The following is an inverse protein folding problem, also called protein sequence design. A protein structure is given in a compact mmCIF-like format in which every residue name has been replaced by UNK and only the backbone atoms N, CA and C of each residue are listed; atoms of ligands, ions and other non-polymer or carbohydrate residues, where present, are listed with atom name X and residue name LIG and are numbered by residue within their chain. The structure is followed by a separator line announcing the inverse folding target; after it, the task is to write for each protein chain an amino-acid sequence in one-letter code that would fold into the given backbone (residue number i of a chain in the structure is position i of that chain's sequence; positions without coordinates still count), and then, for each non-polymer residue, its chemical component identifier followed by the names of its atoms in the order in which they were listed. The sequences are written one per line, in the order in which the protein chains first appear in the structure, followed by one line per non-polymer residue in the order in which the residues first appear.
data_IF_387837645238
#
_entry.id   IF_387837645238
#
_cell.length_a   1.000
_cell.length_b   1.000
_cell.length_c   1.000
_cell.angle_alpha   90.00
_cell.angle_beta   90.00
_cell.angle_gamma   90.00
#
_symmetry.space_group_name_H-M   'P 1'
#
loop_
_entity.id
_entity.type
_entity.pdbx_description
1 polymer ?
#
# COMPACT_ATOMS: atom_id res chain seq x y z
N UNK A 1 10.47 8.05 -15.08
CA UNK A 1 11.56 8.32 -16.15
C UNK A 1 11.68 6.70 -16.22
N UNK A 2 11.44 5.93 -17.97
CA UNK A 2 11.25 4.71 -18.20
C UNK A 2 13.15 4.30 -18.34
N UNK A 3 13.63 2.79 -18.09
CA UNK A 3 14.72 2.78 -18.32
C UNK A 3 15.97 2.88 -19.31
N UNK A 4 15.20 3.40 -20.42
CA UNK A 4 15.81 3.93 -21.37
C UNK A 4 15.83 5.15 -21.22
N UNK A 5 15.49 6.23 -20.42
CA UNK A 5 15.70 7.76 -20.25
C UNK A 5 14.27 8.27 -20.90
N UNK A 6 13.25 7.59 -21.48
CA UNK A 6 12.28 8.41 -22.29
C UNK A 6 11.23 8.68 -21.00
N UNK A 7 10.00 9.73 -21.32
CA UNK A 7 9.16 9.71 -20.67
C UNK A 7 8.15 8.52 -20.57
N UNK A 8 7.52 8.39 -19.90
CA UNK A 8 6.26 6.74 -20.30
C UNK A 8 5.41 6.77 -18.92
N UNK A 9 4.48 5.59 -19.59
CA UNK A 9 3.68 5.53 -18.41
C UNK A 9 4.34 5.05 -17.14
N UNK A 10 2.98 4.47 -15.48
CA UNK A 10 3.40 3.71 -15.01
C UNK A 10 2.76 2.91 -14.97
N UNK A 11 3.58 1.56 -14.39
CA UNK A 11 2.61 0.60 -13.76
C UNK A 11 2.50 0.89 -12.41
N UNK A 12 1.64 -0.33 -11.56
CA UNK A 12 1.29 -0.32 -10.50
C UNK A 12 1.67 -1.75 -10.33
N UNK A 13 2.13 -1.92 -8.61
CA UNK A 13 1.72 -3.17 -7.82
C UNK A 13 1.26 -3.13 -6.48
N UNK A 14 0.82 -3.76 -5.95
CA UNK A 14 0.50 -4.35 -4.86
C UNK A 14 0.82 -5.94 -3.98
N UNK A 15 1.36 -5.39 -2.55
CA UNK A 15 1.26 -6.41 -1.80
C UNK A 15 0.12 -6.55 -0.99
N UNK A 16 -0.87 -7.57 -0.17
CA UNK A 16 -1.83 -7.83 0.61
C UNK A 16 -1.73 -8.82 1.30
N UNK A 17 -1.42 -8.58 3.12
CA UNK A 17 -1.01 -9.26 4.08
C UNK A 17 -2.59 -9.59 4.56
N UNK A 18 -2.94 -11.09 4.30
CA UNK A 18 -4.30 -11.39 5.10
C UNK A 18 -3.90 -11.87 6.65
N UNK A 19 -4.82 -12.09 7.95
CA UNK A 19 -4.83 -12.94 8.48
C UNK A 19 -4.67 -14.31 8.34
N UNK A 20 -4.14 -15.38 9.06
CA UNK A 20 -3.81 -16.80 8.56
C UNK A 20 -5.47 -17.40 8.41
N UNK A 21 -5.22 -18.44 7.82
CA UNK A 21 -6.43 -18.92 6.65
C UNK A 21 -7.39 -18.05 5.96
N UNK A 22 -6.75 -16.72 6.11
CA UNK A 22 -7.98 -16.21 4.65
C UNK A 22 -6.51 -16.67 3.22
N UNK A 23 -7.43 -16.57 2.37
CA UNK A 23 -6.56 -16.67 1.06
C UNK A 23 -7.38 -16.15 -0.06
N UNK A 24 -6.63 -16.58 -1.21
CA UNK A 24 -7.15 -16.21 -2.65
C UNK A 24 -8.33 -16.94 -2.89
N UNK A 25 -9.51 -16.34 -3.44
CA UNK A 25 -10.47 -17.22 -3.80
C UNK A 25 -10.45 -17.89 -5.09
N UNK A 26 -10.77 -19.71 -4.86
CA UNK A 26 -11.11 -20.67 -5.67
C UNK A 26 -11.97 -19.85 -7.13
N UNK A 27 -11.27 -20.47 -8.27
CA UNK A 27 -11.82 -19.27 -9.58
C UNK A 27 -13.49 -19.73 -9.67
N UNK A 28 -13.78 -21.02 -9.08
CA UNK A 28 -14.84 -21.58 -9.35
C UNK A 28 -15.60 -21.00 -8.24
N UNK A 29 -15.40 -20.21 -7.19
CA UNK A 29 -16.12 -19.66 -6.24
C UNK A 29 -16.36 -17.96 -6.66
N UNK A 30 -15.97 -17.85 -7.63
CA UNK A 30 -15.97 -16.01 -7.71
C UNK A 30 -17.04 -15.67 -8.93
N UNK A 31 -17.86 -14.59 -8.51
CA UNK A 31 -19.24 -14.61 -9.27
C UNK A 31 -18.52 -14.20 -10.68
N UNK A 32 -19.55 -14.10 -11.90
CA UNK A 32 -19.17 -13.80 -12.70
C UNK A 32 -18.79 -12.19 -12.83
N UNK A 33 -19.64 -11.10 -12.27
CA UNK A 33 -19.26 -10.01 -11.74
C UNK A 33 -17.82 -9.45 -11.42
N UNK A 34 -17.33 -10.53 -10.42
CA UNK A 34 -15.99 -10.36 -9.63
C UNK A 34 -14.88 -10.33 -11.01
N UNK A 35 -15.44 -11.63 -11.80
CA UNK A 35 -14.00 -12.10 -12.81
C UNK A 35 -14.25 -11.22 -13.90
N UNK A 36 -14.70 -10.56 -14.12
CA UNK A 36 -14.85 -9.38 -15.22
C UNK A 36 -13.64 -8.00 -15.34
N UNK A 37 -14.15 -7.48 -13.34
CA UNK A 37 -13.10 -6.73 -13.06
C UNK A 37 -11.63 -7.18 -12.70
N UNK A 38 -11.76 -8.38 -12.28
CA UNK A 38 -10.10 -9.07 -12.49
C UNK A 38 -9.34 -8.92 -14.07
N UNK A 39 -10.30 -9.00 -14.82
CA UNK A 39 -9.57 -8.63 -16.14
C UNK A 39 -8.83 -9.86 -16.21
N UNK A 40 -7.43 -9.42 -16.29
CA UNK A 40 -6.33 -10.34 -16.93
C UNK A 40 -4.97 -9.72 -15.68
N UNK A 41 -5.56 -9.43 -14.15
CA UNK A 41 -4.50 -9.71 -13.27
C UNK A 41 -4.70 -11.32 -12.77
N UNK A 42 -3.49 -11.67 -12.58
CA UNK A 42 -2.17 -12.86 -11.73
C UNK A 42 -2.08 -11.86 -10.92
N UNK A 43 -2.35 -13.15 -10.04
CA UNK A 43 -2.40 -12.98 -8.21
C UNK A 43 -1.74 -14.15 -7.88
N UNK A 44 -0.48 -13.85 -7.35
CA UNK A 44 0.49 -14.96 -6.76
C UNK A 44 0.96 -15.18 -4.90
N UNK A 45 0.94 -15.88 -4.74
CA UNK A 45 1.17 -16.22 -3.09
C UNK A 45 2.76 -15.71 -2.80
N UNK A 46 2.92 -14.75 -2.13
CA UNK A 46 4.28 -14.12 -1.74
C UNK A 46 5.50 -15.17 -1.61
N UNK A 47 5.14 -16.77 -0.90
CA UNK A 47 6.10 -17.78 -0.82
C UNK A 47 5.13 -19.13 -1.14
N UNK A 48 5.98 -19.94 -1.44
CA UNK A 48 4.94 -21.46 -1.46
C UNK A 48 4.74 -21.67 0.42
N UNK A 49 3.26 -21.87 0.69
CA UNK A 49 2.56 -21.78 2.04
C UNK A 49 2.20 -21.03 2.64
N UNK A 50 2.87 -19.72 1.84
CA UNK A 50 2.15 -17.79 2.83
C UNK A 50 1.04 -17.98 1.52
N UNK A 51 -0.35 -18.58 1.64
CA UNK A 51 -1.58 -18.24 1.10
C UNK A 51 -2.16 -16.94 1.44
N UNK A 52 -2.09 -16.57 2.41
CA UNK A 52 -2.64 -15.20 3.13
C UNK A 52 -1.23 -14.16 2.45
N UNK A 53 -0.69 -14.13 1.94
CA UNK A 53 0.28 -12.89 1.65
C UNK A 53 0.23 -13.13 -0.04
N UNK A 54 -0.10 -12.22 -0.50
CA UNK A 54 -1.01 -12.36 -2.10
C UNK A 54 -0.24 -11.22 -3.01
N UNK A 55 0.49 -10.97 -3.57
CA UNK A 55 1.50 -10.30 -4.58
C UNK A 55 0.46 -9.97 -6.08
N UNK A 56 0.51 -8.61 -6.48
CA UNK A 56 0.22 -8.90 -7.34
C UNK A 56 0.91 -7.41 -8.16
N UNK A 57 1.26 -7.48 -9.87
CA UNK A 57 1.54 -6.59 -10.19
C UNK A 57 3.12 -7.00 -11.15
N UNK A 58 4.05 -6.37 -12.04
CA UNK A 58 3.64 -5.12 -12.31
C UNK A 58 2.39 -5.11 -13.74
N UNK A 59 1.24 -4.66 -13.34
CA UNK A 59 0.36 -4.03 -14.78
C UNK A 59 -0.35 -2.58 -14.43
N UNK A 60 -0.68 -2.24 -16.08
CA UNK A 60 -0.45 -0.95 -16.08
C UNK A 60 -1.59 0.32 -15.71
N UNK A 61 -0.64 1.11 -14.86
CA UNK A 61 -1.30 2.16 -13.40
C UNK A 61 -2.69 2.60 -14.64
N UNK A 62 -2.56 2.82 -15.62
CA UNK A 62 -4.02 3.60 -16.22
C UNK A 62 -5.27 2.73 -16.65
N UNK A 63 -4.97 1.25 -16.76
CA UNK A 63 -6.44 0.27 -16.79
C UNK A 63 -6.38 -0.32 -15.12
N UNK A 64 -5.20 -0.69 -14.12
CA UNK A 64 -5.43 -0.97 -12.98
C UNK A 64 -5.43 0.25 -11.69
N UNK A 65 -6.08 1.87 -11.83
CA UNK A 65 -6.39 2.12 -10.82
C UNK A 65 -6.70 1.96 -9.79
N UNK A 66 -7.37 1.20 -9.22
CA UNK A 66 -7.72 0.00 -8.29
C UNK A 66 -7.99 -1.45 -8.86
N UNK A 67 -7.06 -2.09 -8.01
CA UNK A 67 -7.42 -3.61 -7.62
C UNK A 67 -8.56 -4.30 -6.61
N UNK A 68 -9.04 -5.67 -7.09
CA UNK A 68 -9.79 -5.96 -6.30
C UNK A 68 -9.25 -7.13 -5.82
N UNK A 69 -9.30 -7.57 -4.74
CA UNK A 69 -9.01 -9.00 -4.50
C UNK A 69 -9.86 -9.76 -4.23
N UNK A 70 -10.50 -11.03 -4.62
CA UNK A 70 -11.07 -11.87 -4.36
C UNK A 70 -10.86 -12.64 -2.90
N UNK A 71 -10.86 -12.48 -1.77
CA UNK A 71 -10.14 -13.13 -0.91
C UNK A 71 -11.63 -14.46 -0.51
N UNK A 72 -11.51 -15.60 0.55
CA UNK A 72 -11.92 -16.00 0.94
C UNK A 72 -11.71 -16.29 2.45
N UNK A 73 -12.76 -15.73 3.19
CA UNK A 73 -12.51 -16.00 4.81
C UNK A 73 -12.26 -17.37 5.13
N UNK A 74 -11.29 -18.15 6.40
CA UNK A 74 -12.17 -19.36 6.87
C UNK A 74 -13.01 -19.94 7.52
N UNK A 75 -13.22 -21.06 8.10
CA UNK A 75 -13.82 -21.69 8.69
C UNK A 75 -13.55 -21.93 10.27
N UNK A 76 -13.80 -21.23 11.30
CA UNK A 76 -13.68 -21.64 12.81
C UNK A 76 -13.86 -23.03 12.91
N UNK A 77 -15.29 -23.72 12.76
CA UNK A 77 -15.44 -25.21 12.84
C UNK A 77 -14.45 -26.03 12.56
N UNK A 78 -13.92 -25.53 11.15
CA UNK A 78 -13.17 -26.97 10.53
C UNK A 78 -11.82 -26.45 10.92
N UNK A 79 -11.37 -25.73 10.79
CA UNK A 79 -10.12 -24.45 11.22
C UNK A 79 -10.05 -24.21 12.71
N UNK A 80 -8.85 -24.61 13.71
CA UNK A 80 -9.20 -24.80 15.25
C UNK A 80 -7.89 -23.16 14.87
N UNK A 81 -7.20 -23.51 14.12
CA UNK A 81 -5.95 -22.34 14.58
C UNK A 81 -6.93 -20.69 14.15
N UNK A 82 -8.15 -20.78 13.39
CA UNK A 82 -8.63 -19.51 13.57
C UNK A 82 -9.91 -19.56 14.31
N UNK A 83 -9.99 -18.13 14.86
CA UNK A 83 -11.15 -17.53 15.88
C UNK A 83 -12.28 -16.90 15.06
N UNK A 84 -13.10 -16.48 15.73
CA UNK A 84 -14.12 -15.81 15.44
C UNK A 84 -13.81 -14.10 16.51
N UNK A 85 -12.77 -13.35 15.11
CA UNK A 85 -12.14 -12.12 16.06
C UNK A 85 -12.00 -11.22 15.40
N UNK A 86 -12.01 -9.92 15.86
CA UNK A 86 -11.26 -8.53 14.74
C UNK A 86 -9.64 -9.03 14.36
N UNK A 87 -9.76 -9.00 12.89
CA UNK A 87 -8.59 -8.78 12.48
C UNK A 87 -7.95 -7.88 11.96
N UNK A 88 -6.34 -7.63 11.79
CA UNK A 88 -5.72 -6.37 10.72
C UNK A 88 -5.68 -7.08 9.32
N UNK A 89 -5.45 -6.48 8.26
CA UNK A 89 -5.45 -6.48 7.35
C UNK A 89 -4.38 -5.04 6.55
N UNK A 90 -3.07 -5.75 6.23
CA UNK A 90 -2.30 -5.01 5.87
C UNK A 90 -2.05 -4.88 4.32
N UNK A 91 -2.33 -3.31 4.02
CA UNK A 91 -1.71 -3.58 2.35
C UNK A 91 -0.87 -2.44 2.02
N UNK A 92 0.12 -2.41 1.17
CA UNK A 92 1.22 -2.02 0.17
C UNK A 92 1.28 -2.21 -0.96
N UNK A 93 1.11 -0.70 -1.57
CA UNK A 93 0.77 -0.86 -3.29
C UNK A 93 1.77 0.64 -3.82
N UNK A 94 2.35 0.26 -4.77
CA UNK A 94 3.23 0.93 -5.32
C UNK A 94 2.76 1.77 -6.47
N UNK A 95 3.22 3.07 -7.37
CA UNK A 95 3.25 3.14 -8.39
C UNK A 95 4.57 3.80 -8.96
N UNK A 96 4.74 3.21 -10.25
CA UNK A 96 6.18 3.92 -10.69
C UNK A 96 7.27 3.11 -10.39
N UNK A 97 8.85 3.45 -10.85
CA UNK A 97 9.40 2.48 -11.01
C UNK A 97 10.88 2.90 -9.41
N UNK A 98 11.26 2.00 -8.82
CA UNK A 98 12.13 1.92 -7.55
C UNK A 98 13.36 2.97 -8.10
N UNK A 99 13.92 3.58 -6.97
CA UNK A 99 15.25 3.69 -6.74
C UNK A 99 16.44 3.22 -6.60
N UNK A 100 16.31 1.97 -6.20
CA UNK A 100 17.35 1.40 -6.00
C UNK A 100 17.26 -0.50 -6.45
N UNK A 101 18.07 -0.80 -6.86
CA UNK A 101 17.96 -2.48 -7.28
C UNK A 101 18.08 -3.45 -6.88
N UNK A 102 17.99 -4.77 -6.87
CA UNK A 102 18.56 -5.49 -5.58
C UNK A 102 19.96 -5.78 -5.29
N UNK A 103 21.39 -5.37 -6.08
CA UNK A 103 22.46 -5.69 -5.98
C UNK A 103 22.79 -4.26 -5.17
N UNK A 104 21.93 -3.43 -5.06
CA UNK A 104 22.62 -1.84 -4.37
C UNK A 104 22.60 -0.82 -5.12
N UNK A 105 23.18 -0.69 -6.65
CA UNK A 105 22.87 -0.07 -7.36
C UNK A 105 21.71 1.33 -7.57
N UNK A 106 22.49 2.23 -7.73
CA UNK A 106 21.08 3.12 -8.17
C UNK A 106 20.53 3.21 -9.52
N UNK A 107 19.31 3.39 -9.44
CA UNK A 107 18.54 3.81 -10.66
C UNK A 107 18.44 4.70 -11.19
N UNK A 108 18.02 4.80 -12.78
CA UNK A 108 18.14 6.26 -13.49
C UNK A 108 16.46 6.90 -12.78
N UNK A 109 16.27 6.68 -12.30
CA UNK A 109 14.55 7.36 -11.39
C UNK A 109 14.78 7.89 -10.05
N UNK A 110 16.12 8.55 -9.52
CA UNK A 110 16.53 8.84 -8.51
C UNK A 110 17.83 10.01 -8.39
N UNK A 111 17.45 10.45 -7.12
CA UNK A 111 18.83 11.78 -7.67
C UNK A 111 20.35 11.32 -7.63
N UNK A 112 21.24 12.21 -8.57
CA UNK A 112 22.54 11.84 -8.41
C UNK A 112 23.44 12.63 -7.71
N UNK A 113 24.28 12.72 -6.56
CA UNK A 113 24.38 13.96 -6.09
C UNK A 113 26.16 13.51 -6.38
N UNK A 114 26.99 14.97 -6.06
CA UNK A 114 28.67 14.80 -6.10
C UNK A 114 29.58 14.20 -5.42
N UNK A 115 30.24 13.42 -5.46
CA UNK A 115 31.24 12.28 -5.14
C UNK A 115 31.88 13.38 -4.24
N UNK A 116 32.41 14.20 -3.85
CA UNK A 116 33.03 15.05 -3.81
C UNK A 116 32.96 16.36 -4.03
N UNK A 117 33.53 17.36 -2.51
CA UNK A 117 33.84 18.76 -2.65
C UNK A 117 34.80 19.70 -3.69
N UNK A 118 34.00 20.42 -4.91
CA UNK A 118 35.44 21.23 -5.88
C UNK A 118 33.95 21.82 -6.63
N UNK A 119 34.83 22.14 -7.85
CA UNK A 119 34.18 23.17 -9.18
C UNK A 119 34.14 22.02 -10.06
N UNK A 120 33.22 21.91 -10.93
CA UNK A 120 32.91 21.38 -11.95
C UNK A 120 33.41 21.93 -13.13
N UNK A 121 34.80 21.14 -13.36
CA UNK A 121 35.44 21.33 -14.95
C UNK A 121 34.17 20.91 -16.42
N UNK A 122 33.84 20.19 -16.46
CA UNK A 122 33.89 19.39 -17.30
C UNK A 122 32.02 18.51 -17.26
N UNK A 123 31.25 18.95 -18.04
CA UNK A 123 30.15 17.95 -18.43
C UNK A 123 30.23 17.45 -19.68
N UNK A 124 30.25 16.69 -20.02
CA UNK A 124 30.29 15.41 -21.29
C UNK A 124 28.92 14.97 -21.21
N UNK A 125 27.82 14.81 -22.55
CA UNK A 125 26.58 14.15 -22.66
C UNK A 125 26.94 13.20 -23.33
N UNK A 126 26.77 12.10 -23.12
CA UNK A 126 27.13 11.28 -24.05
C UNK A 126 25.80 10.52 -24.61
N UNK A 127 26.49 9.75 -26.06
CA UNK A 127 25.48 9.59 -27.07
C UNK A 127 24.20 8.65 -27.00
N UNK A 128 24.34 7.71 -26.15
CA UNK A 128 23.05 6.78 -25.74
C UNK A 128 22.07 7.76 -24.39
N UNK A 129 22.57 8.93 -24.05
CA UNK A 129 21.69 9.89 -23.24
C UNK A 129 22.60 9.74 -21.94
N UNK A 130 22.86 10.61 -20.88
CA UNK A 130 23.13 10.89 -19.57
C UNK A 130 24.55 11.64 -19.97
N UNK A 131 25.01 12.02 -18.63
CA UNK A 131 26.23 13.26 -17.96
C UNK A 131 27.84 12.01 -17.69
N UNK A 132 28.66 12.88 -18.09
CA UNK A 132 30.25 12.55 -17.22
C UNK A 132 30.33 14.40 -16.68
N UNK A 133 30.64 14.33 -15.11
CA UNK A 133 30.94 15.37 -14.68
C UNK A 133 32.37 15.41 -13.81
N UNK A 134 33.02 15.80 -14.37
CA UNK A 134 34.42 16.06 -14.02
C UNK A 134 34.44 16.85 -12.80
N UNK A 135 34.65 16.73 -11.81
CA UNK A 135 34.73 17.54 -10.55
C UNK A 135 36.00 17.35 -10.21
N UNK A 136 36.20 18.97 -9.96
CA UNK A 136 38.23 18.95 -9.32
C UNK A 136 37.73 19.39 -8.26
N UNK A 137 38.26 18.51 -7.26
CA UNK A 137 38.74 18.47 -6.19
C UNK A 137 40.10 19.53 -5.94
N UNK A 138 40.30 21.09 -5.27
CA UNK A 138 41.58 21.37 -5.45
C UNK A 138 41.94 21.22 -3.41
N UNK A 139 41.20 20.48 -2.85
CA UNK A 139 41.99 20.16 -1.76
C UNK A 139 42.45 18.91 -1.96
N UNK A 140 42.48 17.96 -2.62
CA UNK A 140 43.03 16.83 -2.79
C UNK A 140 44.08 16.28 -3.98
N UNK A 141 43.74 17.37 -5.17
CA UNK A 141 44.49 17.70 -6.28
C UNK A 141 44.17 16.76 -7.20
N UNK A 142 42.68 16.38 -7.24
CA UNK A 142 41.88 14.82 -7.99
C UNK A 142 40.84 15.15 -8.67
N UNK A 143 40.86 14.83 -9.69
CA UNK A 143 40.09 14.92 -10.80
C UNK A 143 38.97 13.69 -10.32
N UNK A 144 37.52 13.61 -9.96
CA UNK A 144 36.49 12.81 -10.50
C UNK A 144 35.66 12.77 -11.01
N UNK A 145 35.45 11.82 -11.83
CA UNK A 145 34.10 11.45 -12.75
C UNK A 145 32.55 10.83 -12.10
N UNK A 146 32.34 11.57 -12.02
CA UNK A 146 30.24 11.66 -11.95
C UNK A 146 30.00 10.80 -13.02
N UNK A 147 29.23 9.39 -12.71
CA UNK A 147 28.29 9.51 -14.30
C UNK A 147 26.75 9.40 -13.72
N UNK A 148 26.15 10.19 -14.67
CA UNK A 148 24.68 9.99 -14.25
C UNK A 148 24.13 9.55 -15.80
N UNK A 149 23.30 8.65 -15.34
CA UNK A 149 22.76 7.77 -16.34
C UNK A 149 21.44 8.55 -17.14
N UNK A 150 20.95 8.41 -18.03
CA UNK A 150 20.11 8.75 -19.09
C UNK A 150 18.29 9.00 -17.94
N UNK A 151 17.73 10.11 -17.99
CA UNK A 151 17.10 10.10 -17.65
C UNK A 151 16.73 11.66 -16.58
N UNK A 152 17.49 11.64 -15.48
CA UNK A 152 17.63 12.83 -14.39
C UNK A 152 18.34 14.24 -15.00
N UNK A 153 17.62 15.38 -15.39
CA UNK A 153 18.24 16.40 -16.01
C UNK A 153 18.86 17.17 -14.90
N UNK A 154 20.38 17.73 -15.56
CA UNK A 154 21.12 18.49 -14.37
C UNK A 154 21.03 19.70 -14.32
N UNK A 155 21.04 20.16 -12.85
CA UNK A 155 20.80 21.44 -12.64
C UNK A 155 22.30 22.34 -11.81
N UNK A 156 23.17 21.65 -12.16
CA UNK A 156 24.61 21.90 -11.80
C UNK A 156 25.35 22.41 -13.35
N UNK A 157 26.02 23.57 -13.44
CA UNK A 157 26.58 24.14 -14.49
C UNK A 157 28.14 24.20 -14.60
N UNK A 158 28.68 23.69 -15.62
CA UNK A 158 30.51 24.07 -15.81
C UNK A 158 30.78 25.13 -14.97
N UNK A 159 31.72 25.70 -14.22
CA UNK A 159 32.52 26.49 -13.25
C UNK A 159 31.71 26.71 -11.60
N UNK A 160 30.59 26.05 -11.77
CA UNK A 160 29.94 26.02 -10.54
C UNK A 160 30.86 25.40 -9.26
N UNK A 161 31.34 25.87 -8.18
CA UNK A 161 31.48 24.82 -6.98
C UNK A 161 30.16 23.93 -6.31
N UNK A 162 30.51 22.67 -5.95
CA UNK A 162 29.35 21.98 -5.50
C UNK A 162 30.49 21.46 -4.31
N UNK A 163 29.37 20.93 -3.27
CA UNK A 163 30.04 20.44 -2.04
C UNK A 163 29.60 18.49 -2.26
N UNK A 164 30.55 17.83 -1.29
CA UNK A 164 29.88 16.16 -1.49
C UNK A 164 28.75 16.30 -0.69
N UNK A 165 28.23 15.02 -1.50
CA UNK A 165 26.46 14.81 -1.88
C UNK A 165 25.51 15.77 -1.58
N UNK A 166 26.02 16.99 -2.69
CA UNK A 166 25.22 18.09 -2.76
C UNK A 166 24.32 17.51 -4.71
N UNK A 167 23.21 17.65 -4.74
CA UNK A 167 22.64 16.91 -5.93
C UNK A 167 22.91 17.53 -6.83
N UNK A 168 23.41 16.80 -8.01
CA UNK A 168 23.74 17.22 -9.48
C UNK A 168 22.39 17.61 -10.67
N UNK A 169 21.51 16.66 -10.23
CA UNK A 169 20.39 16.30 -11.22
C UNK A 169 19.13 16.82 -10.40
N UNK A 170 17.86 16.87 -11.11
CA UNK A 170 16.71 17.02 -10.50
C UNK A 170 15.77 15.59 -10.04
N UNK A 171 15.07 15.47 -9.15
CA UNK A 171 14.35 14.06 -9.03
C UNK A 171 13.56 13.61 -9.96
N UNK A 172 13.40 12.66 -10.69
CA UNK A 172 13.21 12.58 -11.89
C UNK A 172 11.55 11.66 -11.33
N UNK A 173 11.58 11.63 -10.21
CA UNK A 173 10.42 10.62 -9.76
C UNK A 173 9.17 11.19 -9.52
N UNK A 174 8.09 10.82 -10.31
CA UNK A 174 6.77 10.87 -9.66
C UNK A 174 5.69 9.74 -9.39
N UNK A 175 6.60 8.53 -8.71
CA UNK A 175 6.03 7.46 -8.26
C UNK A 175 6.02 7.54 -6.83
N UNK A 176 5.56 6.52 -6.20
CA UNK A 176 4.90 6.31 -4.36
C UNK A 176 4.77 4.68 -4.04
N UNK A 177 5.15 4.48 -3.04
CA UNK A 177 4.82 3.79 -2.50
C UNK A 177 4.04 4.22 -1.09
N UNK A 178 2.44 3.41 -0.72
CA UNK A 178 2.10 3.68 0.37
C UNK A 178 1.49 2.50 0.97
N UNK A 179 1.31 2.90 1.97
CA UNK A 179 0.88 1.76 3.30
C UNK A 179 -0.60 2.18 3.67
N UNK A 180 -1.40 0.94 3.83
CA UNK A 180 -2.70 1.26 4.62
C UNK A 180 -2.77 0.26 5.85
N UNK A 181 -3.87 0.05 6.26
CA UNK A 181 -4.18 -0.85 7.66
C UNK A 181 -5.46 -0.72 8.04
N UNK A 182 -6.17 -1.88 7.35
CA UNK A 182 -7.77 -1.87 7.84
C UNK A 182 -7.71 -2.99 8.55
N UNK A 183 -9.22 -2.95 9.60
CA UNK A 183 -9.40 -4.39 10.29
C UNK A 183 -10.79 -4.93 9.68
N UNK A 184 -11.05 -6.38 9.76
CA UNK A 184 -12.14 -7.25 9.43
C UNK A 184 -12.75 -8.35 10.40
N UNK A 185 -13.88 -8.27 10.83
CA UNK A 185 -14.52 -8.65 11.71
C UNK A 185 -14.82 -10.30 10.87
N UNK A 186 -13.91 -11.24 11.71
CA UNK A 186 -14.75 -12.35 11.10
C UNK A 186 -15.86 -13.07 12.49
N UNK A 187 -16.84 -13.00 11.45
CA UNK A 187 -18.25 -12.66 12.39
C UNK A 187 -18.94 -14.27 12.61
N UNK A 188 -19.64 -14.73 13.93
CA UNK A 188 -20.46 -15.98 13.76
C UNK A 188 -21.68 -15.34 13.89
N UNK A 189 -22.51 -16.15 12.61
CA UNK A 189 -23.90 -15.96 12.77
C UNK A 189 -24.74 -16.08 13.90
N UNK A 190 -24.54 -17.00 14.67
CA UNK A 190 -24.92 -17.41 15.75
C UNK A 190 -25.06 -16.58 17.12
N UNK A 191 -23.74 -15.37 17.25
CA UNK A 191 -23.28 -14.10 18.03
C UNK A 191 -24.34 -13.29 17.78
N UNK A 192 -24.79 -12.89 16.57
CA UNK A 192 -25.42 -12.31 15.98
C UNK A 192 -27.28 -12.27 16.25
N UNK A 193 -27.41 -13.77 16.19
CA UNK A 193 -28.82 -14.01 16.14
C UNK A 193 -29.25 -13.91 17.97
N UNK A 194 -28.50 -14.13 18.68
CA UNK A 194 -28.42 -14.39 20.06
C UNK A 194 -28.10 -12.90 20.66
N UNK A 195 -27.77 -11.77 20.11
CA UNK A 195 -27.79 -10.46 20.30
C UNK A 195 -29.22 -9.24 20.34
N UNK A 196 -29.38 -10.19 18.55
CA UNK A 196 -31.22 -9.71 18.29
C UNK A 196 -32.32 -10.24 19.63
N UNK A 197 -32.00 -11.57 19.91
CA UNK A 197 -32.90 -12.18 20.96
C UNK A 197 -32.87 -11.65 22.21
N UNK A 198 -31.53 -10.88 22.42
CA UNK A 198 -31.68 -10.13 23.52
C UNK A 198 -32.16 -8.50 23.76
N UNK A 199 -31.68 -8.09 22.63
CA UNK A 199 -32.28 -6.91 21.80
C UNK A 199 -34.04 -6.88 22.40
N UNK A 200 -34.83 -8.03 22.01
CA UNK A 200 -36.13 -7.91 21.94
C UNK A 200 -35.96 -8.29 23.22
N UNK A 201 -35.53 -8.80 24.18
CA UNK A 201 -36.15 -9.42 25.57
C UNK A 201 -35.74 -8.13 26.60
N UNK A 202 -34.62 -7.42 26.46
CA UNK A 202 -34.64 -5.97 26.84
C UNK A 202 -35.49 -4.59 26.34
N UNK A 203 -35.95 -5.05 25.03
CA UNK A 203 -37.11 -3.72 24.99
C UNK A 203 -38.47 -4.58 25.11
N UNK A 204 -38.78 -5.78 25.83
CA UNK A 204 -40.08 -5.99 26.23
C UNK A 204 -40.15 -5.77 27.92
N UNK A 205 -39.11 -6.13 27.91
CA UNK A 205 -38.99 -5.52 29.57
C UNK A 205 -39.03 -4.31 29.86
N UNK A 206 -38.03 -3.23 28.83
CA UNK A 206 -38.30 -1.77 29.56
C UNK A 206 -39.65 -1.36 29.35
N UNK A 207 -40.64 -2.21 28.08
CA UNK A 207 -42.40 -1.80 28.12
C UNK A 207 -42.88 -2.36 29.10
N UNK A 208 -42.47 -3.40 29.41
CA UNK A 208 -43.24 -3.41 30.59
C UNK A 208 -42.88 -2.75 32.10
N UNK A 209 -42.12 -2.59 32.42
CA UNK A 209 -41.59 -1.39 33.11
C UNK A 209 -42.14 -0.12 33.24
N UNK A 210 -42.12 0.31 32.01
CA UNK A 210 -43.18 1.55 31.91
C UNK A 210 -44.83 1.61 32.09
N UNK A 211 -45.48 0.04 31.67
CA UNK A 211 -46.40 -0.01 31.64
C UNK A 211 -47.22 -0.10 33.08
N UNK A 212 -46.19 -1.03 33.43
CA UNK A 212 -46.39 -0.89 35.09
C UNK A 212 -45.76 0.31 35.95
N UNK A 213 -45.11 0.77 35.74
CA UNK A 213 -45.10 2.43 36.99
C UNK A 213 -46.46 3.10 36.40
N UNK A 214 -46.93 3.03 35.16
CA UNK A 214 -48.06 4.25 35.08
C UNK A 214 -49.72 3.27 35.12
N UNK A 215 -49.49 2.27 35.41
CA UNK A 215 -50.42 1.80 36.31
C UNK A 215 -51.01 1.60 37.76
N UNK A 216 -49.38 1.77 38.18
CA UNK A 216 -49.35 1.97 39.61
C UNK A 216 -49.60 3.66 39.82
N UNK A 217 -49.05 4.51 38.89
CA UNK A 217 -49.24 6.03 38.98
C UNK A 217 -51.05 5.95 38.65
N UNK A 218 -52.07 5.16 38.02
CA UNK A 218 -53.32 5.58 38.24
C UNK A 218 -53.89 5.02 39.81
N UNK A 219 -52.98 4.06 40.62
CA UNK A 219 -54.00 3.56 41.94
C UNK A 219 -53.33 4.89 42.94
N UNK A 220 -51.93 5.09 42.73
CA UNK A 220 -51.22 6.64 43.75
C UNK A 220 -52.45 7.63 43.38
N UNK A 221 -52.70 8.35 42.30
CA UNK A 221 -53.42 8.84 41.87
C UNK A 221 -54.82 8.61 42.67
N UNK A 222 -55.87 7.71 42.86
CA UNK A 222 -56.69 7.51 42.97
C UNK A 222 -56.91 7.04 44.84
N UNK A 223 -55.55 7.23 45.66
CA UNK A 223 -55.62 6.77 46.81
C UNK A 223 -55.20 8.49 47.15
N UNK A 224 -54.74 8.99 46.84
CA UNK A 224 -54.15 10.32 47.12
C UNK A 224 -52.76 10.41 48.22
N UNK A 225 -52.44 8.93 48.47
CA UNK A 225 -51.06 9.15 49.24
C UNK A 225 -49.77 8.53 47.90
N UNK A 226 -48.87 8.96 48.27
CA UNK A 226 -47.88 9.15 47.20
C UNK A 226 -46.64 8.28 47.72
#
# INVERSE_FOLDING_TARGET
VLANGKKGGLNVGAVLILPEGFKLAPPDRIPAEIKEKLGRLSFQSYRPGKDNIIVVGPVPGKLYNKIVFPILSPNPDTNKDVHFLKYPIYVGGNRGRGQIYPDGSKSNNTVYTASVTGQVKKVVRKEKGGYEITIDNSSENREVIDIVPPGPELIVSEGESVKADQPLTNNPNVGGFGQGEVEIVLQDPLRVQGLLVFFASVLLAQIFLVLKKKQFEKVQLAEMNF
#
